data_IF_133853549564
#
_entry.id   IF_133853549564
#
_cell.length_a   1.000
_cell.length_b   1.000
_cell.length_c   1.000
_cell.angle_alpha   90.00
_cell.angle_beta   90.00
_cell.angle_gamma   90.00
#
_symmetry.space_group_name_H-M   'P 1'
#
loop_
_entity.id
_entity.type
_entity.pdbx_description
1 polymer ?
#
# COMPACT_ATOMS: atom_id res chain seq x y z
N UNK A 1 4.82 27.25 15.09
CA UNK A 1 3.75 27.46 14.05
C UNK A 1 4.12 26.51 13.21
N UNK A 2 3.40 25.31 12.67
CA UNK A 2 3.95 24.64 11.76
C UNK A 2 3.06 24.60 10.68
N UNK A 3 3.87 24.64 9.41
CA UNK A 3 3.86 24.84 8.13
C UNK A 3 4.16 23.81 6.91
N UNK A 4 3.06 23.33 6.59
CA UNK A 4 2.81 22.68 5.22
C UNK A 4 2.48 22.91 3.92
N UNK A 5 4.10 21.91 3.32
CA UNK A 5 4.24 22.32 2.04
C UNK A 5 3.96 21.22 1.46
N UNK A 6 3.38 21.10 0.33
CA UNK A 6 3.03 20.14 -0.94
C UNK A 6 4.19 20.15 -1.88
N UNK A 7 4.54 19.12 -2.36
CA UNK A 7 5.85 18.72 -3.64
C UNK A 7 4.96 17.85 -3.96
N UNK A 8 4.20 18.07 -5.55
CA UNK A 8 3.67 17.50 -6.68
C UNK A 8 4.81 16.97 -7.76
N UNK A 9 5.93 16.77 -7.21
CA UNK A 9 6.83 16.08 -8.68
C UNK A 9 7.42 14.85 -8.24
N UNK A 10 7.56 14.11 -9.01
CA UNK A 10 8.23 12.93 -8.94
C UNK A 10 9.91 13.06 -9.33
N UNK A 11 10.57 14.50 -9.93
CA UNK A 11 11.76 14.45 -10.44
C UNK A 11 12.61 14.26 -9.37
N UNK A 12 13.78 13.55 -9.83
CA UNK A 12 14.96 13.16 -9.31
C UNK A 12 15.33 14.37 -8.19
N UNK A 13 15.35 15.57 -8.43
CA UNK A 13 15.45 16.65 -7.49
C UNK A 13 14.41 16.91 -6.54
N UNK A 14 13.49 16.46 -6.96
CA UNK A 14 12.01 16.61 -5.53
C UNK A 14 12.59 15.52 -5.02
N UNK A 15 12.99 14.22 -5.35
CA UNK A 15 13.20 13.16 -4.46
C UNK A 15 14.43 13.09 -3.41
N UNK A 16 15.71 14.27 -3.53
CA UNK A 16 16.47 14.53 -3.88
C UNK A 16 16.50 15.48 -2.03
N UNK A 17 15.79 16.22 -2.29
CA UNK A 17 15.05 17.15 -1.75
C UNK A 17 14.49 16.88 -0.15
N UNK A 18 13.37 16.17 -0.33
CA UNK A 18 12.52 15.07 0.43
C UNK A 18 13.58 14.08 1.11
N UNK A 19 14.51 13.61 0.51
CA UNK A 19 15.62 13.03 1.13
C UNK A 19 16.57 14.14 1.98
N UNK A 20 16.76 15.12 1.99
CA UNK A 20 17.35 16.48 2.84
C UNK A 20 16.63 16.58 3.56
N UNK A 21 15.23 16.88 3.55
CA UNK A 21 14.27 17.09 4.51
C UNK A 21 13.80 16.09 5.34
N UNK A 22 14.37 14.83 5.42
CA UNK A 22 14.46 13.78 6.30
C UNK A 22 15.30 14.26 7.09
N UNK A 23 16.26 14.80 6.61
CA UNK A 23 17.87 15.09 7.84
C UNK A 23 17.49 15.35 9.06
N UNK A 24 16.03 16.56 8.82
CA UNK A 24 16.05 17.30 10.11
C UNK A 24 14.91 16.75 11.12
N UNK A 25 15.38 17.06 12.38
CA UNK A 25 15.18 16.68 13.91
C UNK A 25 13.31 17.00 13.57
N UNK A 26 13.35 18.64 12.90
CA UNK A 26 12.14 18.93 13.40
C UNK A 26 11.14 19.24 12.43
N UNK A 27 11.61 18.31 10.79
CA UNK A 27 10.62 18.24 9.42
C UNK A 27 10.04 16.84 9.84
N UNK A 28 8.70 16.73 9.51
CA UNK A 28 7.88 15.09 9.29
C UNK A 28 7.79 15.17 7.76
N UNK A 29 8.02 14.29 7.42
CA UNK A 29 7.51 13.64 5.57
C UNK A 29 6.80 12.72 5.52
N UNK A 30 5.22 13.36 5.57
CA UNK A 30 4.33 12.17 5.28
C UNK A 30 4.24 12.45 4.03
N UNK A 31 4.43 10.67 3.25
CA UNK A 31 4.00 10.59 1.86
C UNK A 31 2.71 10.51 1.54
N UNK A 32 2.42 11.11 0.32
CA UNK A 32 1.29 11.31 -0.27
C UNK A 32 0.89 9.43 -1.19
N UNK A 33 0.21 8.54 -0.82
CA UNK A 33 -0.26 7.91 -1.34
C UNK A 33 -1.60 7.85 -1.67
N UNK A 34 -1.70 6.81 -2.96
CA UNK A 34 -2.95 7.42 -3.65
C UNK A 34 -3.46 6.31 -2.90
N UNK A 35 -5.07 6.80 -3.41
CA UNK A 35 -6.35 6.02 -2.29
C UNK A 35 -6.23 4.19 -2.76
N UNK A 36 -5.80 4.04 -3.94
CA UNK A 36 -5.88 2.18 -4.35
C UNK A 36 -4.84 2.06 -2.91
N UNK A 37 -3.95 2.29 -2.59
CA UNK A 37 -3.17 1.78 -2.30
C UNK A 37 -3.03 1.96 -0.73
N UNK A 38 -3.86 3.24 0.10
CA UNK A 38 -4.17 3.40 0.83
C UNK A 38 -5.52 2.17 1.22
N UNK A 39 -6.57 1.93 0.80
CA UNK A 39 -7.80 1.03 0.14
C UNK A 39 -6.92 0.03 0.43
N UNK A 40 -6.22 -0.52 -0.32
CA UNK A 40 -5.55 -2.04 -0.30
C UNK A 40 -4.74 -2.26 1.56
N UNK A 41 -4.10 -1.14 1.88
CA UNK A 41 -3.64 -0.99 2.71
C UNK A 41 -4.28 -1.35 4.13
N UNK A 42 -5.53 -1.09 4.02
CA UNK A 42 -6.46 -1.41 5.10
C UNK A 42 -7.38 -2.78 4.83
N UNK A 43 -7.28 -3.39 3.41
CA UNK A 43 -8.10 -4.68 3.30
C UNK A 43 -7.30 -5.61 3.50
N UNK A 44 -5.72 -5.75 3.29
CA UNK A 44 -4.94 -6.56 3.41
C UNK A 44 -3.82 -6.28 4.79
N UNK A 45 -4.01 -5.50 5.49
CA UNK A 45 -3.30 -5.68 6.55
C UNK A 45 -1.98 -5.41 6.64
N UNK A 46 -1.65 -4.45 5.21
CA UNK A 46 -0.34 -4.08 5.03
C UNK A 46 0.13 -2.67 5.37
N UNK A 47 1.29 -2.03 5.08
CA UNK A 47 0.98 -0.93 5.49
C UNK A 47 0.90 -0.67 4.06
N UNK A 48 0.89 0.71 3.19
CA UNK A 48 1.81 1.18 1.77
C UNK A 48 3.03 1.65 1.81
N UNK A 49 3.78 1.15 2.63
CA UNK A 49 5.54 1.35 2.35
C UNK A 49 5.38 -0.35 1.95
N UNK A 50 4.95 -1.29 1.96
CA UNK A 50 5.15 -2.65 1.91
C UNK A 50 4.61 -2.98 0.61
N UNK A 51 3.11 -2.44 0.05
CA UNK A 51 2.42 -2.28 -0.98
C UNK A 51 3.76 -1.72 -1.86
N UNK A 52 4.19 -1.18 -2.04
CA UNK A 52 4.83 -0.33 -3.12
C UNK A 52 6.22 -1.35 -3.15
N UNK A 53 7.07 -1.66 -1.72
CA UNK A 53 7.75 -2.43 -2.40
C UNK A 53 7.53 -3.94 -2.72
N UNK A 54 6.72 -4.69 -2.56
CA UNK A 54 6.16 -5.55 -3.29
C UNK A 54 5.70 -5.15 -5.05
N UNK A 55 5.14 -3.98 -4.71
CA UNK A 55 4.84 -3.86 -6.57
C UNK A 55 6.15 -3.35 -7.02
N UNK A 56 7.31 -2.95 -6.56
CA UNK A 56 8.73 -2.87 -7.21
C UNK A 56 9.17 -4.57 -7.91
N UNK A 57 8.96 -5.27 -6.97
CA UNK A 57 9.73 -6.93 -6.66
C UNK A 57 8.37 -7.48 -7.85
N UNK A 58 7.38 -7.16 -8.01
CA UNK A 58 6.56 -7.59 -9.10
C UNK A 58 6.29 -6.85 -10.81
N UNK A 59 7.52 -5.88 -10.43
CA UNK A 59 7.46 -4.73 -12.06
C UNK A 59 6.21 -4.07 -12.19
N UNK A 60 5.69 -3.57 -11.40
CA UNK A 60 4.41 -3.27 -11.48
C UNK A 60 3.87 -1.97 -10.54
N UNK A 61 2.91 -1.26 -10.68
CA UNK A 61 2.44 0.03 -10.42
C UNK A 61 2.16 -0.07 -9.15
N UNK A 62 2.59 0.60 -8.01
CA UNK A 62 1.78 0.25 -6.51
C UNK A 62 0.24 0.37 -6.88
N UNK A 63 -0.73 1.03 -7.91
CA UNK A 63 -1.89 1.11 -7.81
C UNK A 63 -2.11 -0.37 -8.29
N UNK A 64 -1.56 -1.02 -9.83
CA UNK A 64 -2.03 -2.21 -9.99
C UNK A 64 -1.90 -3.12 -8.99
N UNK A 65 -0.77 -2.85 -7.92
CA UNK A 65 -0.59 -3.81 -6.71
C UNK A 65 -1.73 -4.24 -5.94
N UNK A 66 -1.94 -2.74 -5.74
CA UNK A 66 -3.39 -2.54 -4.72
C UNK A 66 -4.46 -3.69 -5.45
N UNK A 67 -4.63 -2.96 -6.64
CA UNK A 67 -6.11 -3.67 -6.93
C UNK A 67 -6.07 -5.10 -7.53
N UNK A 68 -4.83 -5.91 -7.97
CA UNK A 68 -4.66 -6.87 -7.85
C UNK A 68 -4.53 -7.92 -6.80
N UNK A 69 -4.05 -7.05 -5.64
CA UNK A 69 -4.42 -7.93 -4.19
C UNK A 69 -6.02 -7.99 -3.65
N UNK A 70 -6.30 -6.72 -3.66
CA UNK A 70 -7.66 -6.39 -3.64
C UNK A 70 -8.60 -8.17 -3.76
N UNK A 71 -8.63 -7.63 -5.30
CA UNK A 71 -9.26 -9.13 -6.14
C UNK A 71 -8.61 -10.22 -5.73
N UNK A 72 -7.45 -10.64 -4.87
CA UNK A 72 -6.79 -12.21 -4.76
C UNK A 72 -7.38 -12.42 -3.64
N UNK A 73 -7.68 -11.87 -2.60
CA UNK A 73 -8.12 -11.77 -0.90
C UNK A 73 -9.72 -12.08 -1.19
N UNK A 74 -10.21 -11.38 -2.52
CA UNK A 74 -11.77 -11.52 -2.29
C UNK A 74 -12.13 -12.86 -2.68
N UNK A 75 -11.47 -13.10 -3.76
CA UNK A 75 -11.15 -14.49 -4.63
C UNK A 75 -11.07 -15.66 -3.41
N UNK A 76 -9.87 -15.26 -3.29
CA UNK A 76 -9.18 -16.45 -2.16
C UNK A 76 -10.22 -16.58 -0.52
N UNK A 77 -10.62 -16.08 -0.10
CA UNK A 77 -11.67 -16.06 0.31
C UNK A 77 -13.21 -16.87 -0.19
N UNK A 78 -13.54 -16.31 -0.91
CA UNK A 78 -14.56 -17.11 -1.93
C UNK A 78 -13.94 -18.92 -1.65
N UNK A 79 -13.06 -19.08 -2.16
CA UNK A 79 -12.21 -20.25 -2.58
C UNK A 79 -12.46 -20.87 -1.05
N UNK A 80 -11.69 -20.46 0.01
CA UNK A 80 -11.52 -20.73 1.41
C UNK A 80 -13.32 -21.17 2.13
N UNK A 81 -14.04 -20.30 1.52
CA UNK A 81 -15.44 -20.64 2.33
C UNK A 81 -16.11 -21.79 1.50
N UNK A 82 -15.57 -22.06 0.18
CA UNK A 82 -16.47 -23.19 -0.72
C UNK A 82 -15.74 -24.32 0.06
N UNK A 83 -14.29 -24.67 -0.05
CA UNK A 83 -13.61 -25.34 0.73
C UNK A 83 -13.95 -26.43 2.20
N UNK A 84 -13.88 -24.71 3.07
CA UNK A 84 -14.44 -25.33 4.49
C UNK A 84 -15.91 -25.73 4.45
N UNK A 85 -16.61 -25.94 3.51
CA UNK A 85 -18.15 -26.30 3.30
C UNK A 85 -18.15 -27.97 3.04
N UNK A 86 -17.40 -28.28 1.57
CA UNK A 86 -17.14 -29.11 1.32
C UNK A 86 -16.34 -30.49 2.06
N UNK A 87 -15.67 -30.02 3.02
CA UNK A 87 -15.02 -30.60 3.47
C UNK A 87 -15.52 -30.43 5.15
N UNK A 88 -16.50 -29.93 5.28
CA UNK A 88 -17.40 -30.03 6.56
C UNK A 88 -16.00 -29.36 7.65
N UNK A 89 -15.44 -28.50 7.63
CA UNK A 89 -14.43 -27.57 8.53
C UNK A 89 -14.78 -26.37 8.75
N UNK A 90 -15.14 -26.39 10.40
CA UNK A 90 -15.23 -24.48 10.18
C UNK A 90 -14.78 -23.58 9.86
N UNK A 91 -15.13 -22.93 9.50
CA UNK A 91 -14.72 -21.78 8.16
C UNK A 91 -14.26 -20.55 9.40
N UNK A 92 -13.18 -20.33 9.85
CA UNK A 92 -12.41 -18.78 10.31
C UNK A 92 -12.15 -17.99 9.74
N UNK A 93 -12.53 -16.11 9.08
CA UNK A 93 -11.96 -15.35 8.57
C UNK A 93 -12.60 -14.42 8.57
#
# INVERSE_FOLDING_TARGET
MCYTITINSNSVQAQNLVNYIKTFDFAEVTPIFSEEVLEASKATKMTPEEIIAAAEEYQMTPEDYAFTMTISKKVNRGIAKRMCKDFNIPYKG
#
